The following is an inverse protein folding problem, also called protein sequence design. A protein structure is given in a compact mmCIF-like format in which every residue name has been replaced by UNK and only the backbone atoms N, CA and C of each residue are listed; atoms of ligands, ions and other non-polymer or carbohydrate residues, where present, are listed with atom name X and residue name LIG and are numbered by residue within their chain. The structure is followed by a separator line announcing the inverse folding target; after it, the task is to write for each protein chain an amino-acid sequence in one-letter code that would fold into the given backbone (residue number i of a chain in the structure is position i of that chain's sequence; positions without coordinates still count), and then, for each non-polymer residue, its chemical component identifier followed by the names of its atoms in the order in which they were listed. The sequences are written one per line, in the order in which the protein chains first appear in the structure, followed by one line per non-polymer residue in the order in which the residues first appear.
data_IF_202441420403
#
_entry.id   IF_202441420403
#
_cell.length_a   1.000
_cell.length_b   1.000
_cell.length_c   1.000
_cell.angle_alpha   90.00
_cell.angle_beta   90.00
_cell.angle_gamma   90.00
#
_symmetry.space_group_name_H-M   'P 1'
#
loop_
_entity.id
_entity.type
_entity.pdbx_description
1 polymer ?
#
# COMPACT_ATOMS: atom_id res chain seq x y z
N UNK A 1 -4.04 -23.96 -10.22
CA UNK A 1 -2.60 -22.99 -9.72
C UNK A 1 -3.64 -21.12 -10.37
N UNK A 2 -4.58 -20.53 -9.37
CA UNK A 2 -4.73 -19.27 -9.77
C UNK A 2 -3.61 -18.10 -10.10
N UNK A 3 -3.25 -17.76 -11.36
CA UNK A 3 -2.49 -16.58 -11.52
C UNK A 3 -3.31 -15.55 -10.83
N UNK A 4 -2.01 -14.43 -10.51
CA UNK A 4 -2.41 -13.13 -9.89
C UNK A 4 -1.97 -12.19 -10.25
N UNK A 5 -2.63 -10.81 -10.88
CA UNK A 5 -2.73 -10.11 -11.73
C UNK A 5 -2.63 -8.92 -11.16
N UNK A 6 -1.98 -8.02 -10.64
CA UNK A 6 -1.71 -6.72 -10.31
C UNK A 6 -1.64 -5.24 -11.47
N UNK A 7 -2.49 -4.79 -10.81
CA UNK A 7 -2.95 -3.37 -12.11
C UNK A 7 -2.44 -1.62 -11.08
N UNK A 8 -1.13 -1.49 -11.01
CA UNK A 8 -0.83 -0.61 -10.13
C UNK A 8 -1.46 0.45 -10.32
N UNK A 9 -2.05 0.53 -11.44
CA UNK A 9 -2.81 2.19 -11.50
C UNK A 9 -4.52 2.09 -10.77
N UNK A 10 -4.92 0.84 -11.17
CA UNK A 10 -6.09 0.67 -10.35
C UNK A 10 -6.31 0.08 -8.51
N UNK A 11 -4.87 -0.02 -8.05
CA UNK A 11 -4.53 -0.14 -6.52
C UNK A 11 -4.19 1.50 -6.40
N UNK A 12 -3.62 2.18 -6.90
CA UNK A 12 -3.85 3.83 -6.93
C UNK A 12 -4.91 4.53 -6.75
N UNK A 13 -5.80 4.25 -7.75
CA UNK A 13 -6.93 4.55 -7.74
C UNK A 13 -7.95 4.00 -6.37
N UNK A 14 -7.93 3.22 -6.80
CA UNK A 14 -8.17 2.46 -5.14
C UNK A 14 -7.82 2.81 -3.55
N UNK A 15 -7.11 3.39 -3.42
CA UNK A 15 -6.26 4.57 -2.23
C UNK A 15 -6.95 5.11 -2.14
N UNK A 16 -6.92 6.24 -3.52
CA UNK A 16 -7.53 7.68 -3.48
C UNK A 16 -9.18 7.52 -2.87
N UNK A 17 -9.91 6.51 -3.95
CA UNK A 17 -11.32 6.46 -3.09
C UNK A 17 -11.32 6.41 -1.42
N UNK A 18 -10.31 5.23 -0.84
CA UNK A 18 -10.10 4.81 0.24
C UNK A 18 -10.40 6.05 1.01
N UNK A 19 -8.78 6.92 0.81
CA UNK A 19 -8.69 8.29 1.51
C UNK A 19 -10.20 9.55 1.61
N UNK A 20 -10.99 8.91 0.43
CA UNK A 20 -12.29 9.72 0.10
C UNK A 20 -13.48 9.37 1.47
N UNK A 21 -13.47 8.10 1.44
CA UNK A 21 -14.27 7.11 2.52
C UNK A 21 -13.78 7.41 3.72
N UNK A 22 -13.00 7.66 3.65
CA UNK A 22 -11.91 8.10 5.56
C UNK A 22 -12.53 9.81 5.44
N UNK A 23 -12.37 10.41 4.58
CA UNK A 23 -12.87 11.96 5.07
C UNK A 23 -13.80 11.63 5.39
N UNK A 24 -14.84 11.41 4.77
CA UNK A 24 -16.64 11.46 4.39
C UNK A 24 -17.12 10.88 6.24
N UNK A 25 -16.22 9.82 6.71
CA UNK A 25 -16.07 9.15 7.60
C UNK A 25 -16.26 10.23 9.10
N UNK A 26 -14.70 10.90 9.21
CA UNK A 26 -14.23 11.89 9.53
C UNK A 26 -14.90 12.73 10.20
N UNK A 27 -15.46 13.65 9.09
CA UNK A 27 -16.76 14.02 8.90
C UNK A 27 -18.60 13.87 9.59
N UNK A 28 -18.44 12.67 9.50
CA UNK A 28 -20.19 12.15 10.14
C UNK A 28 -19.33 11.43 12.29
N UNK A 29 -18.59 11.28 11.88
CA UNK A 29 -17.30 10.78 13.90
C UNK A 29 -17.63 12.10 14.27
N UNK A 30 -17.60 13.67 13.76
CA UNK A 30 -17.70 14.51 14.13
C UNK A 30 -19.14 15.19 14.34
N UNK A 31 -19.90 15.05 13.57
CA UNK A 31 -21.35 15.43 13.68
C UNK A 31 -21.88 14.65 14.66
N UNK A 32 -21.53 12.81 14.68
CA UNK A 32 -22.48 12.27 15.33
C UNK A 32 -21.86 12.40 17.09
N UNK A 33 -20.65 13.04 17.53
CA UNK A 33 -19.91 13.02 18.37
C UNK A 33 -21.12 14.19 18.98
N UNK A 34 -20.97 15.57 19.18
CA UNK A 34 -22.56 16.57 19.82
C UNK A 34 -23.25 15.65 20.08
N UNK A 35 -24.57 15.35 19.12
CA UNK A 35 -25.42 14.50 19.44
C UNK A 35 -25.70 13.25 20.41
N UNK A 36 -24.39 12.52 20.64
CA UNK A 36 -24.18 11.54 21.45
C UNK A 36 -23.23 11.81 22.55
N UNK A 37 -22.39 12.50 22.67
CA UNK A 37 -21.58 12.90 23.79
C UNK A 37 -22.91 13.37 24.65
N UNK A 38 -23.63 14.14 24.81
CA UNK A 38 -24.53 15.25 25.78
C UNK A 38 -25.62 14.89 25.79
N UNK A 39 -25.89 13.98 25.90
CA UNK A 39 -27.13 13.05 25.68
C UNK A 39 -27.99 13.69 27.64
N UNK A 40 -29.29 14.42 27.45
CA UNK A 40 -29.77 14.81 28.05
C UNK A 40 -30.68 13.90 28.89
N UNK A 41 -30.93 13.51 30.20
CA UNK A 41 -31.92 12.57 31.19
C UNK A 41 -33.38 12.71 30.54
N UNK A 42 -33.94 11.92 29.96
CA UNK A 42 -35.25 11.53 30.04
C UNK A 42 -36.02 12.50 30.85
N UNK A 43 -35.42 12.08 32.13
CA UNK A 43 -36.73 12.84 33.24
C UNK A 43 -35.66 13.17 34.44
N UNK A 44 -36.01 14.16 35.76
CA UNK A 44 -35.64 14.77 36.42
C UNK A 44 -34.48 13.07 37.83
N UNK A 45 -35.28 12.32 37.48
CA UNK A 45 -34.94 11.12 38.30
C UNK A 45 -33.45 10.75 38.50
N UNK A 46 -33.29 9.85 39.52
CA UNK A 46 -31.62 9.31 39.12
C UNK A 46 -30.97 8.31 38.13
N UNK A 47 -32.39 7.37 37.74
CA UNK A 47 -32.05 6.42 36.55
C UNK A 47 -31.87 6.92 35.30
N UNK A 48 -32.89 7.81 34.98
CA UNK A 48 -33.00 8.89 33.78
C UNK A 48 -31.41 9.30 33.72
N UNK A 49 -31.38 9.91 34.70
CA UNK A 49 -29.85 10.03 34.28
C UNK A 49 -28.54 9.61 34.52
N UNK A 50 -28.45 8.29 35.03
CA UNK A 50 -27.53 7.35 35.20
C UNK A 50 -27.71 6.53 32.94
N UNK A 51 -28.49 6.18 33.54
CA UNK A 51 -28.87 6.01 31.90
C UNK A 51 -28.00 6.92 30.70
N UNK A 52 -28.46 8.45 30.84
CA UNK A 52 -27.72 9.32 30.01
C UNK A 52 -26.32 8.82 30.02
N UNK A 53 -25.93 9.41 31.05
CA UNK A 53 -24.82 9.36 31.26
C UNK A 53 -23.70 8.40 30.89
N UNK A 54 -24.23 6.83 31.24
CA UNK A 54 -23.88 5.37 30.65
C UNK A 54 -23.76 5.31 28.74
N UNK A 55 -25.07 6.29 28.33
CA UNK A 55 -24.56 6.74 26.99
C UNK A 55 -23.69 7.57 26.25
N UNK A 56 -23.30 8.48 27.14
CA UNK A 56 -22.42 9.37 27.03
C UNK A 56 -21.12 8.78 27.20
N UNK A 57 -20.68 7.70 28.24
CA UNK A 57 -19.79 7.27 27.78
C UNK A 57 -19.62 6.22 26.83
N UNK A 58 -20.46 5.43 26.38
CA UNK A 58 -20.21 4.74 25.63
C UNK A 58 -20.08 5.27 24.33
N UNK A 59 -20.70 6.55 23.65
CA UNK A 59 -19.79 7.40 23.21
C UNK A 59 -18.29 8.10 22.95
N UNK A 60 -18.06 8.10 24.49
CA UNK A 60 -16.85 8.72 24.12
C UNK A 60 -15.71 7.43 24.13
N UNK A 61 -16.19 5.74 24.25
CA UNK A 61 -15.30 4.93 23.82
C UNK A 61 -15.24 4.71 22.71
N UNK A 62 -16.15 5.11 21.78
CA UNK A 62 -16.52 4.88 20.42
C UNK A 62 -15.70 5.67 19.70
N UNK A 63 -15.52 7.30 20.15
CA UNK A 63 -14.48 8.29 19.29
C UNK A 63 -13.37 7.94 19.89
N UNK A 64 -12.82 7.49 21.15
CA UNK A 64 -11.69 6.89 20.99
C UNK A 64 -11.57 5.93 20.04
N UNK A 65 -12.24 4.86 19.96
CA UNK A 65 -12.04 3.66 18.94
C UNK A 65 -12.33 3.94 17.31
N UNK A 66 -13.15 5.46 16.93
CA UNK A 66 -13.22 5.67 15.84
C UNK A 66 -11.72 6.47 15.07
N UNK A 67 -11.29 7.08 16.77
CA UNK A 67 -9.68 8.16 16.15
C UNK A 67 -8.41 6.56 15.64
N UNK A 68 -8.41 5.47 16.72
CA UNK A 68 -7.70 4.40 16.13
C UNK A 68 -7.93 3.69 15.25
N UNK A 69 -9.27 3.71 14.85
CA UNK A 69 -9.66 3.39 12.96
C UNK A 69 -9.07 4.40 12.08
N UNK A 70 -9.01 5.45 12.51
CA UNK A 70 -8.69 6.46 11.88
C UNK A 70 -7.11 6.59 11.19
N UNK A 71 -6.69 6.48 12.12
CA UNK A 71 -5.51 5.75 12.56
C UNK A 71 -4.46 4.88 11.77
N UNK A 72 -5.17 3.55 11.75
CA UNK A 72 -5.24 2.58 10.93
C UNK A 72 -5.86 2.65 9.67
N UNK A 73 -6.48 3.17 9.23
CA UNK A 73 -6.96 3.66 7.56
C UNK A 73 -6.02 4.12 6.89
N UNK A 74 -5.46 5.55 7.56
CA UNK A 74 -4.19 6.16 6.73
C UNK A 74 -3.15 5.15 6.68
N UNK A 75 -2.74 4.42 7.54
CA UNK A 75 -1.86 3.72 7.26
C UNK A 75 -1.95 2.90 6.20
N UNK A 76 -3.21 1.98 6.24
CA UNK A 76 -3.84 1.34 5.44
C UNK A 76 -3.46 2.00 3.62
N UNK A 77 -4.12 2.68 3.56
CA UNK A 77 -4.20 3.85 2.08
C UNK A 77 -2.62 4.22 2.10
N UNK A 78 -1.50 4.47 3.16
CA UNK A 78 -0.02 4.62 2.60
C UNK A 78 0.20 3.41 2.06
N UNK A 79 0.30 2.57 2.56
CA UNK A 79 0.79 0.92 2.39
C UNK A 79 0.34 0.60 0.85
N UNK A 80 -1.31 0.45 1.10
CA UNK A 80 -1.31 0.43 -0.46
C UNK A 80 -0.98 1.15 -1.87
N UNK A 81 -1.08 2.38 -1.54
CA UNK A 81 -0.20 3.41 -2.50
C UNK A 81 1.28 3.52 -2.72
N UNK A 82 2.24 2.52 -1.18
CA UNK A 82 3.52 2.16 -1.41
C UNK A 82 3.30 0.64 -2.34
N UNK A 83 3.04 -0.02 -2.40
CA UNK A 83 2.49 -1.00 -2.64
C UNK A 83 2.29 -1.09 -4.47
N UNK A 84 1.88 -0.14 -4.41
CA UNK A 84 1.42 0.14 -6.11
C UNK A 84 2.39 0.42 -6.47
N UNK A 85 3.15 1.26 -6.32
CA UNK A 85 4.73 2.08 -6.80
C UNK A 85 6.20 1.13 -6.82
N UNK A 86 5.83 0.23 -5.78
CA UNK A 86 6.42 -1.21 -5.86
C UNK A 86 6.25 -1.69 -7.17
N UNK A 87 4.84 -2.60 -7.37
CA UNK A 87 4.44 -3.31 -8.49
C UNK A 87 5.25 -2.43 -9.89
N UNK A 88 4.67 -0.96 -10.18
CA UNK A 88 4.91 0.23 -11.20
C UNK A 88 6.67 -0.11 -11.42
N UNK A 89 6.99 0.13 -10.29
CA UNK A 89 8.34 0.20 -10.34
C UNK A 89 9.31 -0.98 -10.78
N UNK A 90 8.83 -2.15 -10.64
CA UNK A 90 9.23 -3.55 -11.08
C UNK A 90 9.23 -3.82 -12.40
N UNK A 91 7.87 -3.53 -12.43
CA UNK A 91 7.36 -3.48 -14.07
C UNK A 91 7.98 -2.56 -15.05
N UNK A 92 8.36 -1.53 -14.67
CA UNK A 92 9.18 -0.15 -15.41
C UNK A 92 11.22 -1.01 -15.77
N UNK A 93 11.22 -1.75 -14.33
CA UNK A 93 12.56 -2.24 -13.97
C UNK A 93 12.55 -3.24 -15.15
N UNK A 94 11.81 -4.21 -15.00
CA UNK A 94 11.48 -5.20 -15.98
C UNK A 94 11.98 -4.93 -17.58
N UNK A 95 10.63 -4.02 -18.10
CA UNK A 95 10.44 -3.18 -19.05
C UNK A 95 12.06 -2.63 -19.63
N UNK A 96 12.77 -2.17 -18.77
CA UNK A 96 14.35 -1.54 -18.82
C UNK A 96 15.53 -2.38 -19.13
N UNK A 97 15.06 -3.71 -18.62
CA UNK A 97 16.00 -4.66 -18.86
C UNK A 97 15.71 -5.70 -19.92
N UNK A 98 14.99 -5.94 -19.82
CA UNK A 98 14.39 -6.44 -21.42
C UNK A 98 14.11 -5.43 -23.13
N UNK A 99 14.66 -4.31 -22.97
CA UNK A 99 14.81 -3.49 -24.52
C UNK A 99 15.95 -3.71 -25.16
N UNK A 100 17.58 -3.89 -24.29
CA UNK A 100 18.61 -4.64 -24.93
C UNK A 100 17.86 -5.54 -25.51
N UNK A 101 17.67 -6.89 -24.96
CA UNK A 101 17.60 -8.00 -25.58
C UNK A 101 16.48 -8.27 -26.61
N UNK A 102 15.44 -7.66 -26.69
CA UNK A 102 14.46 -7.68 -27.79
C UNK A 102 15.08 -6.62 -28.92
N UNK A 103 16.08 -5.33 -28.73
CA UNK A 103 16.95 -5.09 -30.08
C UNK A 103 17.87 -5.87 -30.43
N UNK A 104 18.56 -6.93 -29.76
CA UNK A 104 19.28 -7.98 -30.22
C UNK A 104 18.83 -9.19 -31.10
N UNK A 105 17.85 -9.28 -30.13
CA UNK A 105 17.01 -10.66 -31.22
C UNK A 105 16.34 -9.98 -32.89
N UNK A 106 15.96 -8.54 -32.62
CA UNK A 106 15.87 -7.61 -33.71
C UNK A 106 16.97 -7.46 -34.75
N UNK A 107 18.11 -7.31 -34.99
CA UNK A 107 19.10 -7.31 -35.28
C UNK A 107 19.61 -8.59 -35.93
N UNK A 108 19.25 -9.54 -35.00
CA UNK A 108 19.50 -11.19 -35.45
C UNK A 108 18.76 -11.86 -36.20
N UNK A 109 17.06 -11.24 -36.68
CA UNK A 109 16.34 -11.19 -37.46
C UNK A 109 16.90 -11.23 -38.90
N UNK A 110 17.06 -9.91 -39.05
CA UNK A 110 17.35 -8.83 -39.81
C UNK A 110 18.83 -9.32 -39.98
N UNK A 111 19.56 -9.78 -39.58
CA UNK A 111 20.95 -10.63 -40.09
C UNK A 111 20.67 -12.07 -40.47
N UNK A 112 19.25 -13.11 -40.30
CA UNK A 112 19.16 -14.37 -40.71
C UNK A 112 18.18 -13.99 -41.43
N UNK A 113 17.81 -13.02 -42.34
CA UNK A 113 17.32 -12.85 -43.68
C UNK A 113 18.28 -12.37 -44.28
N UNK A 114 19.34 -12.15 -44.32
CA UNK A 114 20.30 -11.81 -45.06
C UNK A 114 21.84 -12.21 -45.21
N UNK A 115 22.06 -13.57 -44.32
CA UNK A 115 22.99 -14.52 -43.97
C UNK A 115 24.42 -13.88 -43.93
N UNK A 116 25.26 -13.86 -43.10
CA UNK A 116 26.13 -14.63 -42.29
C UNK A 116 26.44 -14.65 -41.10
N UNK A 117 26.30 -16.00 -40.27
CA UNK A 117 26.04 -16.20 -39.00
C UNK A 117 27.45 -16.34 -38.60
N UNK A 118 28.10 -16.26 -37.23
CA UNK A 118 28.17 -16.43 -36.11
C UNK A 118 27.99 -16.00 -35.07
N UNK A 119 26.75 -16.16 -34.52
CA UNK A 119 26.33 -15.86 -33.12
C UNK A 119 25.74 -17.28 -32.47
N UNK A 120 27.06 -18.13 -31.64
CA UNK A 120 27.25 -18.57 -30.74
C UNK A 120 25.94 -18.68 -29.86
N UNK A 121 25.49 -19.77 -29.68
CA UNK A 121 24.33 -19.91 -28.55
C UNK A 121 24.81 -18.67 -26.87
N UNK A 122 26.42 -18.86 -26.88
CA UNK A 122 26.87 -17.52 -26.13
C UNK A 122 26.39 -16.48 -26.07
N UNK A 123 26.69 -15.68 -27.40
CA UNK A 123 26.26 -14.60 -27.68
C UNK A 123 24.71 -14.08 -27.57
N UNK A 124 23.71 -15.24 -27.50
CA UNK A 124 22.75 -14.96 -27.02
C UNK A 124 22.28 -15.34 -25.49
N UNK A 125 22.93 -16.42 -24.88
CA UNK A 125 22.69 -16.67 -23.83
C UNK A 125 23.70 -15.66 -22.44
N UNK A 126 24.68 -15.53 -23.34
CA UNK A 126 25.34 -14.49 -22.21
C UNK A 126 24.61 -12.71 -21.58
N UNK A 127 24.08 -12.46 -22.42
CA UNK A 127 23.13 -10.71 -22.35
C UNK A 127 21.96 -11.64 -21.68
N UNK A 128 21.03 -12.80 -21.51
CA UNK A 128 20.14 -13.17 -21.31
C UNK A 128 20.42 -13.43 -19.43
N UNK A 129 21.53 -13.97 -19.66
CA UNK A 129 21.91 -14.67 -17.93
C UNK A 129 22.35 -13.38 -17.47
N UNK A 130 23.13 -12.34 -18.18
CA UNK A 130 22.99 -11.16 -16.95
C UNK A 130 21.62 -10.51 -16.89
N UNK A 131 20.88 -10.49 -17.91
CA UNK A 131 19.44 -9.91 -17.44
C UNK A 131 18.86 -10.95 -16.46
N UNK A 132 18.95 -11.95 -16.36
CA UNK A 132 18.35 -12.83 -15.35
C UNK A 132 19.34 -12.67 -13.58
N UNK A 133 20.20 -12.34 -14.02
CA UNK A 133 21.52 -11.95 -12.79
C UNK A 133 20.50 -10.42 -12.32
N UNK A 134 20.33 -9.62 -13.07
CA UNK A 134 20.13 -8.02 -12.89
C UNK A 134 18.78 -7.87 -12.26
N UNK A 135 17.86 -9.07 -12.69
CA UNK A 135 16.18 -9.10 -12.50
C UNK A 135 16.60 -9.88 -10.93
N UNK A 136 16.91 -10.99 -10.77
CA UNK A 136 17.23 -11.17 -9.39
C UNK A 136 17.87 -10.30 -8.27
N UNK A 137 19.06 -9.33 -8.59
CA UNK A 137 19.77 -8.99 -7.87
C UNK A 137 20.59 -7.58 -8.03
N UNK A 138 19.66 -7.20 -8.97
CA UNK A 138 19.70 -5.61 -10.01
C UNK A 138 19.40 -4.55 -8.98
N UNK A 139 19.35 -3.04 -9.51
CA UNK A 139 18.89 -2.59 -8.78
C UNK A 139 17.40 -1.65 -9.00
N UNK A 140 16.32 -2.73 -9.37
CA UNK A 140 15.16 -2.14 -9.25
C UNK A 140 14.37 -3.11 -8.24
N UNK A 141 15.65 -4.53 -7.58
CA UNK A 141 15.05 -5.08 -6.81
C UNK A 141 15.41 -4.89 -5.51
N UNK A 142 16.57 -4.28 -5.96
CA UNK A 142 17.08 -3.07 -4.26
C UNK A 142 16.23 -2.01 -4.27
N UNK A 143 16.06 -1.36 -4.99
CA UNK A 143 14.84 -0.50 -4.74
C UNK A 143 13.42 -0.47 -4.17
N UNK A 144 12.96 -1.76 -4.85
CA UNK A 144 11.88 -2.77 -4.07
C UNK A 144 11.91 -3.09 -2.89
N UNK A 145 13.47 -3.95 -2.58
CA UNK A 145 13.65 -3.97 -1.52
C UNK A 145 13.86 -2.27 -0.42
N UNK A 146 14.50 -1.50 -0.91
CA UNK A 146 14.39 -0.05 -0.37
C UNK A 146 13.23 0.32 0.05
N UNK A 147 11.94 0.39 -0.56
CA UNK A 147 10.92 0.67 -0.72
C UNK A 147 9.90 -0.32 0.29
N UNK A 148 10.28 -1.54 0.21
CA UNK A 148 9.91 -2.39 1.62
C UNK A 148 10.53 -2.36 2.65
N UNK A 149 11.89 -1.52 2.47
CA UNK A 149 12.81 -1.55 3.47
C UNK A 149 12.25 -0.09 4.67
N UNK A 150 12.14 0.69 3.49
CA UNK A 150 11.67 1.72 4.16
C UNK A 150 9.75 1.79 4.97
N UNK A 151 9.05 1.07 4.51
CA UNK A 151 8.07 0.85 4.53
C UNK A 151 7.87 -0.33 6.28
N UNK A 152 8.84 -0.79 6.39
CA UNK A 152 9.04 -2.03 7.63
C UNK A 152 9.80 -1.13 9.08
N UNK A 153 9.95 0.33 9.29
CA UNK A 153 10.46 0.90 10.40
C UNK A 153 9.20 1.77 11.15
N UNK A 154 8.43 2.07 9.74
CA UNK A 154 6.99 2.48 10.24
C UNK A 154 6.15 0.98 10.84
N UNK A 155 6.01 0.00 10.24
CA UNK A 155 5.38 -1.50 10.50
C UNK A 155 6.19 -2.00 12.10
N UNK A 156 6.98 -1.62 12.49
CA UNK A 156 7.66 -2.36 13.87
C UNK A 156 7.08 -1.04 14.66
N UNK A 157 6.77 0.00 14.57
CA UNK A 157 6.25 1.17 15.40
C UNK A 157 4.87 0.73 15.66
N UNK A 158 4.46 -0.34 14.83
CA UNK A 158 2.81 -0.51 14.88
C UNK A 158 2.73 -1.46 16.06
N UNK A 159 3.79 -2.24 16.47
CA UNK A 159 3.43 -3.01 17.27
C UNK A 159 4.92 -2.80 19.02
N UNK A 160 4.78 -1.64 18.48
CA UNK A 160 5.22 -1.19 19.84
C UNK A 160 3.79 -0.61 20.29
N UNK A 161 3.51 -0.93 21.71
CA UNK A 161 2.12 -0.29 22.20
C UNK A 161 2.39 0.63 23.07
N UNK A 162 1.69 1.53 22.08
CA UNK A 162 1.85 2.70 23.13
C UNK A 162 1.86 3.05 24.25
N UNK A 163 3.10 3.20 24.89
CA UNK A 163 2.81 3.26 26.59
C UNK A 163 1.86 4.57 27.08
N UNK A 164 0.82 3.79 27.64
CA UNK A 164 -0.13 4.60 28.24
C UNK A 164 0.75 5.37 29.32
N UNK A 165 0.60 6.79 28.88
CA UNK A 165 1.23 8.24 28.99
C UNK A 165 -0.01 8.39 30.37
N UNK A 166 0.24 7.42 31.31
CA UNK A 166 -0.42 8.01 33.28
C UNK A 166 0.37 8.59 33.64
N UNK A 167 0.51 10.22 33.58
CA UNK A 167 1.44 10.87 34.46
C UNK A 167 0.40 11.88 34.64
#
# INVERSE_FOLDING_TARGET
MSNVMATPELIKAAATELATVRSTLDAAHIEAAGPTLTIQPAAADEVSAAIAQLFSREAEHYQQAAGQATAFHDQFVQRLTAGAGGYASAEAGNAALLQPAAASVGSAAVDVLGVTIPTTLEDITAPLLGILLTLVLGPPFLLFLAAVGYALPTIVQLFTPVATAAG
#
